data_IF_482738076484
#
_entry.id   IF_482738076484
#
_cell.length_a   1.000
_cell.length_b   1.000
_cell.length_c   1.000
_cell.angle_alpha   90.00
_cell.angle_beta   90.00
_cell.angle_gamma   90.00
#
_symmetry.space_group_name_H-M   'P 1'
#
loop_
_entity.id
_entity.type
_entity.pdbx_description
1 polymer ?
#
# COMPACT_ATOMS: atom_id res chain seq x y z
N UNK A 1 -18.92 -26.66 -0.12
CA UNK A 1 -18.44 -26.05 -1.57
C UNK A 1 -19.45 -25.78 -2.62
N UNK A 2 -20.08 -26.54 -2.92
CA UNK A 2 -21.06 -26.43 -3.90
C UNK A 2 -22.49 -25.32 -3.65
N UNK A 3 -22.71 -25.25 -2.58
CA UNK A 3 -23.45 -23.96 -1.84
C UNK A 3 -22.75 -22.74 -2.35
N UNK A 4 -22.00 -22.44 -1.66
CA UNK A 4 -21.22 -21.19 -1.74
C UNK A 4 -20.20 -21.15 -3.21
N UNK A 5 -20.68 -21.65 -3.81
CA UNK A 5 -20.38 -21.70 -5.53
C UNK A 5 -21.70 -21.33 -6.19
N UNK A 6 -22.40 -21.88 -6.10
CA UNK A 6 -24.07 -21.68 -6.32
C UNK A 6 -24.42 -19.88 -5.72
N UNK A 7 -24.05 -19.89 -4.68
CA UNK A 7 -24.26 -18.31 -4.13
C UNK A 7 -23.70 -17.22 -4.75
N UNK A 8 -22.44 -17.61 -5.27
CA UNK A 8 -21.05 -16.27 -5.65
C UNK A 8 -22.33 -16.13 -7.02
N UNK A 9 -21.98 -17.43 -7.97
CA UNK A 9 -22.86 -17.40 -9.17
C UNK A 9 -24.39 -16.45 -9.78
N UNK A 10 -25.17 -17.02 -8.37
CA UNK A 10 -26.52 -16.25 -8.57
C UNK A 10 -26.68 -14.39 -8.00
N UNK A 11 -25.47 -14.33 -7.33
CA UNK A 11 -25.30 -13.01 -7.08
C UNK A 11 -23.75 -12.03 -8.00
N UNK A 12 -23.71 -12.73 -9.45
CA UNK A 12 -22.79 -12.50 -10.30
C UNK A 12 -23.50 -11.20 -10.84
N UNK A 13 -22.83 -10.32 -11.34
CA UNK A 13 -23.39 -9.20 -12.00
C UNK A 13 -23.87 -9.55 -13.61
N UNK A 14 -24.89 -8.88 -13.87
CA UNK A 14 -26.13 -9.61 -15.07
C UNK A 14 -27.42 -9.24 -14.51
N UNK A 15 -27.66 -9.24 -13.31
CA UNK A 15 -29.05 -8.59 -13.48
C UNK A 15 -28.73 -7.10 -12.53
N UNK A 16 -29.63 -6.19 -12.04
CA UNK A 16 -29.67 -4.96 -11.69
C UNK A 16 -28.74 -4.96 -10.60
N UNK A 17 -29.02 -3.57 -9.37
CA UNK A 17 -28.18 -3.34 -8.30
C UNK A 17 -28.43 -4.45 -7.49
N UNK A 18 -27.37 -5.41 -7.03
CA UNK A 18 -27.52 -6.37 -6.10
C UNK A 18 -28.29 -6.17 -4.62
N UNK A 19 -29.79 -6.68 -4.38
CA UNK A 19 -29.88 -6.47 -3.21
C UNK A 19 -29.16 -6.63 -2.09
N UNK A 20 -28.93 -5.56 -0.81
CA UNK A 20 -27.84 -5.60 -0.03
C UNK A 20 -27.20 -7.01 0.74
N UNK A 21 -28.82 -7.67 0.98
CA UNK A 21 -28.32 -9.22 1.60
C UNK A 21 -28.34 -10.42 0.46
N UNK A 22 -27.68 -10.12 -0.95
CA UNK A 22 -27.27 -10.65 -1.73
C UNK A 22 -25.78 -10.20 -1.86
N UNK A 23 -25.78 -9.25 -1.87
CA UNK A 23 -24.25 -9.16 -1.42
C UNK A 23 -23.52 -9.73 0.00
N UNK A 24 -24.48 -9.44 1.29
CA UNK A 24 -23.42 -10.21 2.17
C UNK A 24 -24.00 -11.39 2.14
N UNK A 25 -24.58 -12.13 1.27
CA UNK A 25 -24.31 -13.46 1.04
C UNK A 25 -23.58 -14.09 0.16
N UNK A 26 -23.01 -13.21 -0.81
CA UNK A 26 -21.85 -13.28 -1.73
C UNK A 26 -20.17 -13.18 -0.83
N UNK A 27 -20.33 -12.23 0.00
CA UNK A 27 -18.94 -12.18 0.66
C UNK A 27 -19.00 -12.94 1.77
N UNK A 28 -19.96 -13.80 2.19
CA UNK A 28 -19.99 -14.98 3.30
C UNK A 28 -20.03 -15.67 2.32
N UNK A 29 -20.25 -16.29 1.08
CA UNK A 29 -19.51 -17.25 0.54
C UNK A 29 -18.31 -17.34 -0.33
N UNK A 30 -17.66 -16.58 -0.39
CA UNK A 30 -16.28 -16.13 -0.18
C UNK A 30 -15.18 -16.17 0.56
N UNK A 31 -15.75 -16.15 1.45
CA UNK A 31 -15.37 -16.53 3.04
C UNK A 31 -15.38 -17.77 3.28
N UNK A 32 -16.49 -18.42 3.24
CA UNK A 32 -16.63 -19.76 3.17
C UNK A 32 -15.60 -20.70 2.39
N UNK A 33 -15.79 -20.28 1.17
CA UNK A 33 -15.01 -20.94 0.07
C UNK A 33 -12.98 -20.22 0.54
N UNK A 34 -12.92 -19.95 1.19
CA UNK A 34 -11.06 -19.83 1.81
C UNK A 34 -11.02 -20.16 2.88
N UNK A 35 -12.42 -20.37 3.89
CA UNK A 35 -12.29 -21.56 4.99
C UNK A 35 -12.10 -23.10 4.83
N UNK A 36 -12.26 -23.16 3.55
CA UNK A 36 -12.31 -24.61 3.14
C UNK A 36 -11.66 -24.76 1.71
N UNK A 37 -10.17 -23.78 2.51
CA UNK A 37 -9.04 -24.10 1.57
C UNK A 37 -9.03 -24.08 -0.11
N UNK A 38 -10.09 -23.69 -0.96
CA UNK A 38 -10.59 -22.74 -2.22
C UNK A 38 -9.54 -21.96 -2.56
N UNK A 39 -8.34 -21.37 -1.71
CA UNK A 39 -7.46 -20.60 -2.53
C UNK A 39 -6.32 -20.94 -3.13
N UNK A 40 -5.98 -19.85 -4.38
CA UNK A 40 -5.49 -20.23 -5.42
C UNK A 40 -3.79 -19.39 -4.92
N UNK A 41 -3.30 -20.22 -5.11
CA UNK A 41 -1.61 -20.04 -5.33
C UNK A 41 -1.39 -18.90 -5.93
N UNK A 42 -0.77 -17.76 -5.84
CA UNK A 42 -0.54 -16.65 -7.20
C UNK A 42 0.72 -16.83 -7.17
N UNK A 43 1.41 -16.60 -8.27
CA UNK A 43 2.42 -16.31 -9.00
C UNK A 43 3.52 -15.78 -8.13
N UNK A 44 4.73 -16.13 -7.92
CA UNK A 44 5.77 -15.07 -7.54
C UNK A 44 6.44 -14.39 -7.94
N UNK A 45 7.37 -12.95 -7.60
CA UNK A 45 7.23 -11.83 -8.21
C UNK A 45 8.50 -12.35 -9.77
N UNK A 46 8.13 -11.41 -10.71
CA UNK A 46 8.48 -11.98 -12.18
C UNK A 46 8.09 -13.26 -12.77
N UNK A 47 7.32 -13.86 -12.00
CA UNK A 47 6.26 -15.07 -12.71
C UNK A 47 5.01 -14.77 -13.28
N UNK A 48 4.52 -15.38 -14.53
CA UNK A 48 3.47 -15.57 -14.92
C UNK A 48 2.54 -16.17 -15.27
N UNK A 49 1.49 -17.03 -14.96
CA UNK A 49 1.09 -17.95 -14.91
C UNK A 49 -0.10 -18.17 -14.77
N UNK A 50 -1.12 -19.38 -15.20
CA UNK A 50 -2.56 -19.28 -15.53
C UNK A 50 -2.70 -19.74 -13.80
N UNK A 51 -3.70 -19.02 -13.10
CA UNK A 51 -4.33 -19.68 -12.13
C UNK A 51 -4.91 -20.55 -12.27
N UNK A 52 -4.52 -22.03 -11.73
CA UNK A 52 -5.56 -23.30 -11.78
C UNK A 52 -6.30 -23.80 -10.52
N UNK A 53 -7.47 -23.75 -10.71
CA UNK A 53 -8.30 -24.14 -9.70
C UNK A 53 -9.67 -23.28 -9.68
N UNK A 54 -10.60 -23.54 -10.80
CA UNK A 54 -11.97 -23.53 -10.15
C UNK A 54 -12.46 -24.48 -11.38
N UNK A 55 -12.92 -25.80 -10.82
CA UNK A 55 -13.50 -26.96 -11.44
C UNK A 55 -14.58 -26.39 -12.33
N UNK A 56 -14.54 -26.56 -13.70
CA UNK A 56 -15.80 -26.64 -14.43
C UNK A 56 -15.38 -25.50 -15.88
N UNK A 57 -14.41 -24.81 -15.77
CA UNK A 57 -14.06 -24.23 -16.71
C UNK A 57 -12.81 -24.22 -17.23
N UNK A 58 -12.44 -23.88 -18.68
CA UNK A 58 -11.27 -24.31 -19.36
C UNK A 58 -10.54 -23.06 -19.82
N UNK A 59 -11.15 -22.19 -19.30
CA UNK A 59 -10.74 -20.67 -19.70
C UNK A 59 -9.60 -19.85 -18.07
N UNK A 60 -8.10 -20.05 -18.35
CA UNK A 60 -7.36 -19.65 -17.66
C UNK A 60 -7.73 -18.33 -17.16
N UNK A 61 -8.06 -17.82 -15.73
CA UNK A 61 -7.56 -16.47 -15.07
C UNK A 61 -5.73 -16.57 -15.05
N UNK A 62 -5.17 -15.60 -15.70
CA UNK A 62 -4.16 -15.21 -15.23
C UNK A 62 -3.39 -14.59 -14.36
N UNK A 63 -2.20 -14.81 -13.48
CA UNK A 63 -1.54 -13.99 -12.42
C UNK A 63 0.03 -13.57 -12.90
N UNK A 64 -0.22 -12.45 -12.79
CA UNK A 64 1.73 -11.92 -12.68
C UNK A 64 1.84 -11.28 -11.53
N UNK A 65 2.92 -12.01 -11.30
CA UNK A 65 3.63 -11.20 -9.92
C UNK A 65 4.68 -10.46 -10.06
N UNK A 66 4.80 -9.17 -9.04
CA UNK A 66 5.89 -8.15 -9.44
C UNK A 66 6.35 -8.13 -7.63
N UNK A 67 7.82 -7.38 -7.82
CA UNK A 67 7.89 -7.03 -6.36
C UNK A 67 8.12 -5.30 -6.53
N UNK A 68 7.76 -4.50 -5.32
CA UNK A 68 7.70 -2.84 -5.65
C UNK A 68 8.49 -2.70 -4.64
N UNK A 69 9.39 -1.68 -4.78
CA UNK A 69 10.09 -0.96 -3.80
C UNK A 69 9.64 0.80 -4.46
N UNK A 70 9.88 1.80 -2.99
CA UNK A 70 9.48 2.95 -3.39
C UNK A 70 10.11 3.46 -1.72
N UNK A 71 10.80 4.44 -2.15
CA UNK A 71 11.83 5.22 -1.58
C UNK A 71 11.42 6.76 -1.43
N UNK A 72 11.46 7.26 -0.57
CA UNK A 72 11.20 8.67 -0.19
C UNK A 72 11.85 9.51 0.89
N UNK A 73 11.82 10.72 1.22
CA UNK A 73 12.73 11.06 2.00
C UNK A 73 12.33 10.73 3.79
N UNK A 74 11.29 10.42 4.01
CA UNK A 74 10.98 9.63 5.10
C UNK A 74 10.86 7.84 5.18
N UNK A 75 11.40 7.15 4.34
CA UNK A 75 11.45 6.40 4.57
C UNK A 75 11.25 5.21 3.12
N UNK A 76 11.32 3.92 3.08
CA UNK A 76 10.76 3.03 1.92
C UNK A 76 9.96 2.24 2.62
N UNK A 77 9.27 2.19 1.77
CA UNK A 77 8.53 0.77 1.58
C UNK A 77 8.26 -0.25 0.49
N UNK A 78 7.95 -1.72 0.92
CA UNK A 78 8.15 -2.73 -0.32
C UNK A 78 6.82 -3.90 -0.32
N UNK A 79 7.37 -4.61 -1.55
CA UNK A 79 5.54 -5.27 -1.20
C UNK A 79 5.94 -6.26 -2.34
N UNK A 80 4.98 -7.18 -2.66
CA UNK A 80 4.46 -7.79 -3.75
C UNK A 80 3.43 -7.43 -4.12
N UNK A 81 2.72 -7.43 -5.41
CA UNK A 81 1.77 -7.07 -6.01
C UNK A 81 1.26 -8.55 -7.42
N UNK A 82 0.30 -8.75 -7.15
CA UNK A 82 -0.31 -9.54 -8.58
C UNK A 82 -1.40 -9.16 -9.50
N UNK A 83 -0.70 -9.05 -10.32
CA UNK A 83 -1.94 -8.48 -11.30
C UNK A 83 -2.80 -9.45 -11.73
N UNK A 84 -4.23 -9.64 -12.06
CA UNK A 84 -5.05 -11.26 -12.08
C UNK A 84 -5.75 -10.19 -13.46
N UNK A 85 -5.80 -11.12 -14.84
CA UNK A 85 -6.50 -10.85 -15.98
C UNK A 85 -6.78 -12.05 -16.35
N UNK A 86 -7.84 -12.05 -17.49
CA UNK A 86 -8.37 -13.25 -18.31
C UNK A 86 -7.64 -13.80 -19.46
N UNK A 87 -5.95 -13.04 -19.42
CA UNK A 87 -5.17 -13.04 -20.83
C UNK A 87 -3.79 -12.66 -20.42
N UNK A 88 -3.04 -13.72 -20.35
CA UNK A 88 -1.07 -13.42 -20.09
C UNK A 88 -0.95 -11.96 -20.16
N UNK A 89 -1.44 -11.28 -21.40
CA UNK A 89 -1.04 -10.02 -22.11
C UNK A 89 -1.56 -9.08 -21.53
N UNK A 90 -2.84 -9.02 -21.14
CA UNK A 90 -3.50 -7.83 -19.94
C UNK A 90 -3.10 -8.43 -18.18
N UNK A 91 -2.55 -9.27 -18.08
CA UNK A 91 -2.01 -9.61 -16.74
C UNK A 91 -0.76 -9.17 -16.54
N UNK A 92 -0.17 -9.29 -17.37
CA UNK A 92 1.04 -8.56 -17.87
C UNK A 92 1.49 -7.33 -17.56
N UNK A 93 1.88 -7.19 -16.32
CA UNK A 93 2.74 -5.66 -14.97
C UNK A 93 3.27 -4.96 -16.27
N UNK A 94 3.77 -5.40 -17.72
CA UNK A 94 5.00 -4.91 -18.70
C UNK A 94 6.41 -4.67 -18.21
N UNK A 95 6.88 -3.14 -18.34
CA UNK A 95 8.20 -2.47 -17.79
C UNK A 95 8.01 -2.84 -15.84
N UNK A 96 6.76 -2.56 -15.92
CA UNK A 96 6.90 -2.67 -14.15
C UNK A 96 6.90 -4.60 -13.41
N UNK A 97 6.84 -5.37 -14.17
CA UNK A 97 7.70 -6.68 -14.30
C UNK A 97 8.87 -7.04 -14.50
N UNK A 98 9.67 -5.73 -15.15
CA UNK A 98 11.18 -6.27 -15.60
C UNK A 98 12.06 -5.43 -14.84
N UNK A 99 12.08 -4.99 -13.49
CA UNK A 99 12.83 -4.08 -12.88
C UNK A 99 13.86 -5.38 -12.42
N UNK A 100 14.81 -4.94 -12.57
CA UNK A 100 15.99 -5.76 -11.89
C UNK A 100 16.36 -5.11 -10.97
N UNK A 101 15.91 -5.86 -9.75
CA UNK A 101 16.02 -5.65 -8.15
C UNK A 101 16.42 -4.12 -7.38
N UNK A 102 16.34 -3.21 -8.35
CA UNK A 102 15.75 -1.52 -7.73
C UNK A 102 14.64 -1.33 -8.19
N UNK A 103 13.54 -0.58 -7.73
CA UNK A 103 12.72 0.37 -8.24
C UNK A 103 11.70 -0.23 -9.28
N UNK A 104 10.49 -0.70 -9.03
CA UNK A 104 9.08 -0.22 -9.97
C UNK A 104 8.29 0.63 -8.98
N UNK A 105 7.86 1.77 -9.30
CA UNK A 105 6.99 2.63 -8.91
C UNK A 105 5.50 2.01 -8.23
N UNK A 106 5.07 2.37 -6.92
CA UNK A 106 4.20 1.74 -6.48
C UNK A 106 3.05 1.46 -8.00
N UNK A 107 2.64 0.50 -8.25
CA UNK A 107 1.39 0.83 -9.00
C UNK A 107 0.56 1.78 -9.29
N UNK A 108 0.53 3.15 -10.00
CA UNK A 108 -0.58 4.13 -9.48
C UNK A 108 -1.99 3.95 -10.31
N UNK A 109 -2.42 2.65 -10.36
CA UNK A 109 -3.70 2.16 -11.10
C UNK A 109 -4.14 0.82 -10.35
N UNK A 110 -4.14 0.92 -9.11
CA UNK A 110 -4.68 -0.46 -8.72
C UNK A 110 -6.37 0.36 -7.77
N UNK A 111 -7.30 0.07 -7.61
CA UNK A 111 -8.14 0.35 -6.28
C UNK A 111 -7.60 -0.09 -5.41
N UNK A 112 -6.47 0.56 -4.44
CA UNK A 112 -6.25 -0.21 -3.36
C UNK A 112 -7.57 -0.27 -2.14
N UNK A 113 -7.64 -1.15 -2.15
CA UNK A 113 -9.32 -1.91 -1.39
C UNK A 113 -10.02 -0.86 -0.98
N UNK A 114 -10.68 0.19 -2.14
CA UNK A 114 -12.10 0.52 -1.80
C UNK A 114 -12.89 -0.23 -1.45
N UNK A 115 -13.56 -0.74 0.16
CA UNK A 115 -13.86 -1.69 0.30
C UNK A 115 -15.30 -1.27 0.37
N UNK A 116 -15.14 0.10 0.41
CA UNK A 116 -17.44 0.38 -0.24
C UNK A 116 -16.94 0.94 -1.27
N UNK A 117 -18.13 0.26 -2.11
CA UNK A 117 -18.47 0.66 -3.64
C UNK A 117 -17.84 -0.25 -4.45
N UNK A 118 -19.11 -1.21 -5.04
CA UNK A 118 -18.67 -1.74 -6.25
C UNK A 118 -18.49 -0.43 -7.34
N UNK A 119 -17.43 -0.39 -8.21
CA UNK A 119 -17.23 0.63 -9.50
C UNK A 119 -18.00 0.70 -10.08
N UNK A 120 -18.92 1.50 -10.73
CA UNK A 120 -19.95 2.07 -11.52
C UNK A 120 -19.63 1.15 -13.00
N UNK A 121 -20.23 0.77 -13.29
CA UNK A 121 -20.15 -0.46 -14.57
C UNK A 121 -19.22 -0.21 -15.87
N UNK A 122 -19.52 1.17 -16.00
CA UNK A 122 -18.50 1.44 -17.35
C UNK A 122 -17.38 1.56 -17.41
N UNK A 123 -16.51 1.29 -16.64
CA UNK A 123 -15.11 1.10 -16.55
C UNK A 123 -14.90 0.32 -15.48
N UNK A 124 -14.81 -0.88 -15.80
CA UNK A 124 -13.70 -1.82 -14.74
C UNK A 124 -12.58 -2.41 -15.34
N UNK A 125 -11.84 -1.84 -14.50
CA UNK A 125 -9.84 -2.43 -15.28
C UNK A 125 -10.29 -3.84 -15.66
N UNK A 126 -9.53 -4.08 -17.07
CA UNK A 126 -9.07 -5.32 -17.64
C UNK A 126 -8.15 -5.97 -16.50
N UNK A 127 -7.95 -5.68 -15.34
CA UNK A 127 -6.65 -6.14 -14.71
C UNK A 127 -6.84 -6.00 -13.21
N UNK A 128 -6.59 -6.35 -12.18
CA UNK A 128 -6.54 -6.54 -10.57
C UNK A 128 -5.27 -6.37 -10.04
N UNK A 129 -4.76 -5.64 -9.75
CA UNK A 129 -3.50 -5.48 -9.38
C UNK A 129 -3.79 -5.89 -7.51
N UNK A 130 -3.41 -6.81 -7.17
CA UNK A 130 -3.41 -6.63 -4.97
C UNK A 130 -1.58 -6.96 -4.93
N UNK A 131 -1.72 -6.01 -4.09
CA UNK A 131 -0.63 -5.13 -3.15
C UNK A 131 -0.67 -6.15 -2.14
N UNK A 132 0.32 -6.56 -1.89
CA UNK A 132 0.81 -7.08 0.20
C UNK A 132 1.86 -6.24 0.65
N UNK A 133 1.30 -5.21 1.23
CA UNK A 133 2.46 -4.14 1.61
C UNK A 133 3.36 -4.63 2.98
N UNK A 134 4.49 -4.69 2.27
CA UNK A 134 5.78 -5.08 2.95
C UNK A 134 6.35 -3.89 3.96
N UNK A 135 5.55 -3.04 4.85
CA UNK A 135 5.27 -2.02 5.36
C UNK A 135 7.04 -2.31 6.08
N UNK A 136 8.16 -1.92 5.63
CA UNK A 136 9.29 -1.16 6.84
C UNK A 136 9.26 0.26 6.73
N UNK A 137 8.10 0.56 6.83
CA UNK A 137 7.11 1.67 7.02
C UNK A 137 7.42 2.09 8.31
N UNK A 138 8.19 3.23 8.39
CA UNK A 138 7.59 4.69 9.19
C UNK A 138 6.54 5.42 8.84
N UNK A 139 5.45 4.79 7.55
CA UNK A 139 4.63 6.05 7.42
C UNK A 139 3.51 6.35 8.84
N UNK A 140 3.30 7.77 9.05
CA UNK A 140 2.58 8.44 10.08
C UNK A 140 3.71 9.20 10.01
N UNK A 141 3.64 9.77 11.93
CA UNK A 141 4.16 10.63 12.16
C UNK A 141 6.01 10.44 12.39
N UNK A 142 6.11 8.85 12.41
CA UNK A 142 7.13 8.05 12.22
C UNK A 142 8.21 8.82 10.97
N UNK A 143 7.52 8.98 9.55
CA UNK A 143 8.17 9.01 9.08
C UNK A 143 8.65 10.87 8.77
N UNK A 144 7.87 11.69 9.11
CA UNK A 144 7.92 12.87 9.66
C UNK A 144 8.99 13.31 10.66
N UNK A 145 9.77 12.47 11.56
CA UNK A 145 10.38 12.54 12.45
C UNK A 145 11.57 11.79 12.12
N UNK A 146 11.81 11.38 11.05
CA UNK A 146 12.83 10.21 10.89
C UNK A 146 14.20 10.73 11.59
N UNK A 147 14.72 11.68 11.45
CA UNK A 147 15.60 12.15 11.66
C UNK A 147 15.15 14.10 12.37
N UNK A 148 15.94 14.72 13.44
CA UNK A 148 15.96 15.85 13.55
C UNK A 148 16.98 16.21 13.02
N UNK A 149 16.79 17.32 12.06
CA UNK A 149 17.82 17.82 11.29
C UNK A 149 17.09 19.60 11.17
N UNK A 150 18.51 20.17 10.70
CA UNK A 150 18.31 22.16 10.71
C UNK A 150 17.62 22.62 10.02
N UNK A 151 16.79 21.40 8.84
CA UNK A 151 15.52 21.88 8.03
C UNK A 151 14.66 21.71 8.63
N UNK A 152 13.99 20.76 10.27
CA UNK A 152 13.12 20.76 10.15
C UNK A 152 13.35 21.29 11.66
N UNK A 153 14.20 21.73 12.27
CA UNK A 153 14.20 22.33 13.29
C UNK A 153 13.95 23.97 14.09
N UNK A 154 12.54 24.12 14.45
CA UNK A 154 12.02 25.28 14.89
C UNK A 154 12.88 26.05 15.63
N UNK A 155 13.86 25.59 16.72
CA UNK A 155 14.88 26.43 17.45
C UNK A 155 15.66 26.94 15.98
N UNK A 156 16.27 26.24 15.37
CA UNK A 156 17.31 26.41 14.06
C UNK A 156 16.56 27.84 13.13
N UNK A 157 15.28 27.32 13.05
CA UNK A 157 14.41 28.50 12.13
C UNK A 157 14.44 29.50 13.10
N UNK A 158 14.52 30.20 13.94
CA UNK A 158 14.30 30.73 15.02
C UNK A 158 15.53 31.25 15.29
N UNK A 159 16.27 30.95 15.18
CA UNK A 159 17.70 31.66 15.57
C UNK A 159 18.14 32.07 14.13
N UNK A 160 17.99 31.18 13.23
CA UNK A 160 18.22 31.93 11.38
C UNK A 160 17.96 33.33 11.37
N UNK A 161 16.45 33.23 11.69
CA UNK A 161 15.44 34.55 12.05
C UNK A 161 15.94 35.70 12.77
N UNK A 162 16.14 35.34 13.83
CA UNK A 162 16.66 35.96 14.63
C UNK A 162 18.12 36.98 13.90
N UNK A 163 18.96 36.12 13.71
CA UNK A 163 19.98 36.63 12.89
C UNK A 163 20.01 37.44 11.47
N UNK A 164 18.38 37.37 10.27
CA UNK A 164 18.00 37.88 9.70
C UNK A 164 17.76 39.45 10.39
N UNK A 165 17.07 39.33 11.15
CA UNK A 165 16.89 40.83 11.87
C UNK A 165 17.06 41.28 12.37
N UNK A 166 18.67 40.94 13.02
CA UNK A 166 19.98 42.02 13.28
C UNK A 166 20.87 42.42 12.07
N UNK A 167 20.75 41.56 10.96
CA UNK A 167 21.41 42.12 9.77
C UNK A 167 20.39 42.77 8.73
N UNK A 168 19.50 43.83 9.51
CA UNK A 168 18.79 44.85 8.87
C UNK A 168 17.47 44.02 7.45
N UNK A 169 17.27 43.02 7.81
CA UNK A 169 16.05 43.02 7.12
C UNK A 169 16.52 42.90 4.98
N UNK A 170 15.45 41.77 4.59
CA UNK A 170 15.72 41.37 3.29
C UNK A 170 14.54 42.30 2.57
N UNK A 171 14.81 43.77 2.26
CA UNK A 171 13.97 43.97 1.72
C UNK A 171 12.98 43.79 0.03
N UNK A 172 14.37 42.70 -0.50
CA UNK A 172 14.47 42.26 -2.00
C UNK A 172 13.70 41.05 -2.35
N UNK A 173 13.01 40.55 -1.20
CA UNK A 173 12.96 39.31 -1.08
C UNK A 173 13.80 37.99 -0.93
N UNK A 174 13.19 37.13 -1.04
CA UNK A 174 14.34 35.66 -0.66
C UNK A 174 15.42 35.20 -1.39
N UNK A 175 15.83 35.53 -2.72
CA UNK A 175 16.19 34.89 -3.82
C UNK A 175 17.71 36.23 -3.64
N UNK A 176 17.56 36.79 -3.73
CA UNK A 176 18.94 38.15 -3.15
C UNK A 176 19.00 38.66 -1.96
N UNK A 177 18.88 37.66 -0.99
CA UNK A 177 19.33 37.70 0.56
C UNK A 177 20.54 36.59 0.63
N UNK A 178 22.02 36.92 0.32
CA UNK A 178 23.28 36.02 0.86
C UNK A 178 22.89 35.87 2.26
N UNK A 179 22.75 36.71 2.92
CA UNK A 179 22.47 36.78 4.64
C UNK A 179 21.65 35.61 5.03
N UNK A 180 20.03 35.79 4.15
CA UNK A 180 19.44 34.50 4.39
C UNK A 180 19.98 32.95 4.70
N UNK A 181 20.60 32.67 3.73
CA UNK A 181 20.89 31.10 4.00
C UNK A 181 22.21 31.36 4.55
N UNK A 182 23.00 32.28 4.62
CA UNK A 182 24.03 32.27 5.72
C UNK A 182 23.79 32.27 7.28
N UNK A 183 22.95 33.10 7.45
CA UNK A 183 22.57 33.02 8.81
C UNK A 183 21.42 31.46 9.16
N UNK A 184 20.71 30.82 8.35
CA UNK A 184 20.44 29.56 8.52
C UNK A 184 21.40 28.39 8.38
N UNK A 185 22.62 28.75 7.96
CA UNK A 185 23.83 28.04 7.69
C UNK A 185 24.51 28.16 8.90
N UNK A 186 25.03 29.54 9.27
CA UNK A 186 25.49 29.73 11.07
C UNK A 186 24.76 28.90 11.93
N UNK A 187 23.83 29.09 12.23
CA UNK A 187 22.34 28.59 12.75
C UNK A 187 22.33 27.21 13.21
N UNK A 188 22.33 26.89 12.12
CA UNK A 188 22.30 25.24 12.32
C UNK A 188 23.87 24.89 12.74
N UNK A 189 25.16 25.34 11.88
CA UNK A 189 26.24 25.07 12.42
C UNK A 189 26.56 24.74 13.75
N UNK A 190 26.32 25.95 14.71
CA UNK A 190 25.98 26.00 15.65
C UNK A 190 25.09 25.31 16.84
N UNK A 191 24.22 25.03 16.30
CA UNK A 191 23.04 23.88 16.63
C UNK A 191 23.66 22.54 16.94
N UNK A 192 24.14 22.47 15.89
CA UNK A 192 25.39 21.19 15.58
C UNK A 192 26.76 21.43 16.89
N UNK A 193 27.36 21.93 16.51
CA UNK A 193 28.57 22.18 17.88
C UNK A 193 28.10 21.99 19.12
N UNK A 194 26.92 23.56 19.31
CA UNK A 194 26.54 23.24 20.99
C UNK A 194 25.47 23.57 20.47
N UNK A 195 24.44 22.49 20.87
CA UNK A 195 22.91 22.40 20.59
C UNK A 195 22.16 23.31 21.86
N UNK A 196 21.42 24.09 21.75
CA UNK A 196 20.57 25.05 22.44
C UNK A 196 19.65 23.91 23.51
N UNK A 197 19.30 24.11 24.56
CA UNK A 197 18.55 23.26 25.50
C UNK A 197 16.96 23.44 24.71
N UNK A 198 17.07 24.30 23.41
CA UNK A 198 15.34 24.11 22.65
C UNK A 198 15.44 23.21 21.62
N UNK A 199 16.79 23.22 21.36
CA UNK A 199 17.45 22.20 20.42
C UNK A 199 17.94 20.82 20.84
N UNK A 200 18.35 20.76 22.00
CA UNK A 200 18.01 19.40 22.35
C UNK A 200 16.73 18.51 22.83
N UNK A 201 15.75 19.26 23.07
CA UNK A 201 14.56 19.17 23.46
C UNK A 201 13.77 18.69 21.86
N UNK A 202 14.18 19.23 20.95
CA UNK A 202 13.32 18.79 19.73
C UNK A 202 14.41 17.34 19.55
N UNK A 203 15.69 17.21 19.40
CA UNK A 203 16.22 16.12 18.98
C UNK A 203 15.70 14.97 19.95
N UNK A 204 15.55 14.95 21.31
CA UNK A 204 15.45 14.19 22.52
C UNK A 204 13.67 13.60 22.00
N UNK A 205 12.75 14.57 21.72
CA UNK A 205 12.02 14.27 21.16
C UNK A 205 11.68 13.60 19.78
N UNK A 206 12.78 13.64 18.48
CA UNK A 206 12.67 12.83 17.85
C UNK A 206 13.36 11.62 18.04
N UNK A 207 14.64 11.08 19.00
CA UNK A 207 15.10 10.34 19.18
C UNK A 207 13.93 9.52 19.89
N UNK A 208 12.56 9.65 20.70
CA UNK A 208 11.86 9.12 21.43
C UNK A 208 10.82 8.60 20.38
N UNK A 209 10.42 9.65 19.48
CA UNK A 209 9.44 8.93 18.26
C UNK A 209 10.45 8.17 17.60
N UNK A 210 11.15 8.01 16.99
CA UNK A 210 11.92 6.63 16.23
C UNK A 210 11.91 5.64 17.19
N UNK A 211 12.45 5.88 18.53
CA UNK A 211 12.02 4.51 19.86
C UNK A 211 11.36 3.64 19.41
N UNK A 212 9.94 4.33 20.24
CA UNK A 212 8.44 4.50 20.11
C UNK A 212 8.19 3.48 18.54
N UNK A 213 8.60 4.39 17.16
CA UNK A 213 8.54 3.51 16.13
C UNK A 213 9.09 2.41 15.95
N UNK A 214 10.36 1.99 16.28
CA UNK A 214 10.85 0.94 16.69
C UNK A 214 10.18 0.08 17.43
N UNK A 215 9.37 0.54 18.56
CA UNK A 215 8.64 -0.57 19.41
C UNK A 215 7.14 -1.33 18.92
N UNK A 216 6.45 -0.08 18.31
CA UNK A 216 5.06 -0.61 17.74
C UNK A 216 4.92 -2.07 16.50
N UNK A 217 3.80 -2.61 17.47
CA UNK A 217 3.66 -4.02 15.82
C UNK A 217 2.93 -3.08 14.76
N UNK A 218 4.07 -3.34 13.69
CA UNK A 218 3.02 -3.45 12.41
C UNK A 218 1.98 -3.95 11.92
N UNK A 219 1.00 -3.38 11.31
CA UNK A 219 -0.57 -4.12 10.69
C UNK A 219 0.30 -4.77 9.28
N UNK A 220 0.43 -6.03 9.47
CA UNK A 220 0.69 -7.00 8.23
C UNK A 220 -0.87 -7.33 7.73
N UNK A 221 -0.57 -6.78 6.67
CA UNK A 221 -2.52 -7.35 5.86
C UNK A 221 -2.17 -8.19 4.73
N UNK A 222 -2.70 -10.10 5.03
CA UNK A 222 -2.36 -10.91 3.95
C UNK A 222 -3.42 -11.30 3.76
N UNK A 223 -3.36 -11.23 1.80
CA UNK A 223 -4.50 -11.71 0.91
C UNK A 223 -4.47 -12.88 0.21
N UNK A 224 -5.69 -13.45 0.16
CA UNK A 224 -5.83 -14.81 -0.03
C UNK A 224 -6.61 -14.44 -1.20
N UNK A 225 -6.23 -15.19 -2.57
CA UNK A 225 -7.23 -15.01 -3.83
C UNK A 225 -8.54 -16.26 -3.93
N UNK A 226 -9.48 -16.13 -4.31
CA UNK A 226 -10.53 -17.31 -3.95
C UNK A 226 -11.31 -16.98 -5.68
N UNK A 227 -11.51 -18.49 -6.30
CA UNK A 227 -11.56 -18.22 -7.90
C UNK A 227 -12.66 -18.90 -7.68
N UNK A 228 -14.10 -18.49 -7.47
CA UNK A 228 -15.21 -19.05 -7.20
C UNK A 228 -15.60 -19.63 -8.59
N UNK A 229 -15.44 -18.58 -9.92
CA UNK A 229 -15.37 -19.14 -11.05
C UNK A 229 -14.77 -18.44 -12.08
N UNK A 230 -14.07 -19.35 -12.64
CA UNK A 230 -12.66 -18.98 -13.65
C UNK A 230 -13.72 -18.11 -15.34
N UNK A 231 -14.56 -19.04 -15.27
CA UNK A 231 -15.19 -18.61 -16.75
C UNK A 231 -16.16 -17.50 -16.66
N UNK A 232 -16.88 -17.47 -15.57
CA UNK A 232 -17.66 -15.84 -15.54
C UNK A 232 -16.59 -14.77 -14.95
N UNK A 233 -15.33 -14.90 -14.65
CA UNK A 233 -14.51 -14.01 -14.11
C UNK A 233 -14.74 -13.37 -12.13
N UNK A 234 -14.95 -14.20 -12.21
CA UNK A 234 -15.51 -14.20 -10.56
C UNK A 234 -14.13 -15.09 -9.40
N UNK A 235 -13.53 -13.31 -9.02
CA UNK A 235 -12.55 -14.03 -8.14
C UNK A 235 -13.06 -12.86 -6.53
N UNK A 236 -12.97 -13.11 -5.79
CA UNK A 236 -12.83 -12.91 -4.66
C UNK A 236 -11.21 -12.93 -4.03
N UNK A 237 -11.08 -11.76 -3.19
CA UNK A 237 -10.04 -11.28 -2.11
C UNK A 237 -10.27 -11.29 -0.52
N UNK A 238 -9.73 -12.28 -0.01
CA UNK A 238 -10.22 -12.48 1.65
C UNK A 238 -8.68 -12.17 2.10
N UNK A 239 -8.58 -10.91 2.53
CA UNK A 239 -7.20 -10.11 3.60
C UNK A 239 -8.02 -10.32 5.04
N UNK A 240 -6.76 -10.61 5.97
CA UNK A 240 -6.86 -10.26 7.07
C UNK A 240 -5.46 -9.70 7.69
N UNK A 241 -5.96 -8.86 8.08
CA UNK A 241 -5.02 -7.94 8.91
C UNK A 241 -4.54 -8.33 10.12
N UNK A 242 -3.64 -8.25 10.47
CA UNK A 242 -2.63 -9.12 12.26
C UNK A 242 -1.74 -8.01 12.06
N UNK A 243 -1.89 -8.08 13.57
CA UNK A 243 -0.51 -6.83 14.09
C UNK A 243 0.63 -7.84 14.72
N UNK A 244 2.20 -7.84 14.08
CA UNK A 244 3.06 -8.49 14.02
C UNK A 244 4.14 -7.87 14.60
N UNK A 245 4.57 -8.81 15.98
CA UNK A 245 5.61 -7.95 16.60
C UNK A 245 7.16 -8.32 15.68
N UNK A 246 8.17 -7.14 15.98
CA UNK A 246 9.42 -7.51 15.86
C UNK A 246 10.28 -8.77 15.20
N UNK A 247 9.48 -9.97 16.26
CA UNK A 247 10.46 -11.16 16.18
C UNK A 247 9.44 -11.71 15.05
N UNK A 248 8.35 -11.62 14.41
CA UNK A 248 7.47 -12.22 13.24
C UNK A 248 6.66 -12.96 14.36
N UNK A 249 6.40 -12.57 15.92
CA UNK A 249 5.09 -13.06 16.19
C UNK A 249 3.70 -12.10 15.94
N UNK A 250 2.62 -13.06 15.87
CA UNK A 250 1.59 -12.59 15.28
C UNK A 250 0.81 -12.19 17.44
N UNK A 251 0.57 -10.83 16.96
CA UNK A 251 -0.01 -10.49 18.73
C UNK A 251 -1.50 -10.36 18.46
N UNK A 252 -2.23 -9.97 17.30
CA UNK A 252 -3.68 -9.70 17.24
C UNK A 252 -3.92 -10.03 15.77
N UNK A 253 -4.97 -10.88 15.31
CA UNK A 253 -5.86 -11.00 14.08
C UNK A 253 -7.15 -10.00 14.00
N UNK A 254 -7.42 -9.56 13.13
CA UNK A 254 -8.72 -8.55 13.10
C UNK A 254 -9.43 -9.66 12.27
N UNK A 255 -11.18 -9.27 12.14
CA UNK A 255 -11.50 -10.42 11.54
C UNK A 255 -11.40 -10.31 9.69
N UNK A 256 -11.92 -11.08 9.52
CA UNK A 256 -10.79 -11.02 8.00
C UNK A 256 -12.24 -10.39 6.84
N UNK A 257 -11.82 -9.31 6.45
CA UNK A 257 -12.23 -8.59 4.84
C UNK A 257 -11.94 -9.22 3.94
N UNK A 258 -13.30 -8.83 2.83
CA UNK A 258 -13.69 -9.61 1.83
C UNK A 258 -13.93 -8.22 0.47
N UNK A 259 -12.63 -8.14 -0.13
CA UNK A 259 -13.07 -7.36 -0.90
C UNK A 259 -13.63 -8.38 -2.22
N UNK A 260 -14.43 -7.63 -3.40
CA UNK A 260 -14.85 -8.51 -4.61
C UNK A 260 -14.21 -7.76 -5.87
N UNK A 261 -14.02 -8.66 -6.95
CA UNK A 261 -13.42 -8.04 -8.33
C UNK A 261 -14.29 -8.49 -9.20
N UNK A 262 -14.28 -8.04 -10.30
CA UNK A 262 -14.65 -8.60 -11.53
C UNK A 262 -14.06 -8.35 -12.94
N UNK A 263 -13.55 -9.94 -13.38
CA UNK A 263 -12.61 -9.85 -14.60
C UNK A 263 -13.75 -9.47 -15.82
N UNK A 264 -13.39 -8.45 -16.28
CA UNK A 264 -14.93 -8.53 -17.98
C UNK A 264 -13.81 -8.98 -18.33
N UNK A 265 -14.54 -9.76 -19.87
CA UNK A 265 -14.21 -10.41 -20.73
C UNK A 265 -14.17 -8.85 -21.52
N UNK A 266 -13.24 -8.01 -21.85
CA UNK A 266 -13.43 -7.32 -23.15
C UNK A 266 -13.93 -8.23 -24.44
N UNK A 267 -15.28 -7.80 -25.14
CA UNK A 267 -15.95 -8.73 -26.16
C UNK A 267 -14.97 -8.26 -27.49
N UNK A 268 -14.27 -9.24 -28.52
CA UNK A 268 -13.25 -8.81 -29.29
C UNK A 268 -13.71 -8.08 -30.50
#
# INVERSE_FOLDING_TARGET
>A
MRANLRAVRLAAPGKAELPPDAERTRKAAYFNLHALGVSVALPGPGQCSPLTKASACKAPVYGCGAKWTEHGSGGGSSGAAVNLALSEQAAALGKLAQGTEDTVARPKRGVLLGIEGSPPREKMPSSLVLTEEEAEVFTGPCARHSEWSCGSSAAVRGAADTCRARAGGCDGGVMDCPSALRCSEEACAEAERSPSPAVRAEQQLAWQTVDRCGTEPLPHTSCSVVLADACLGLVGVVCETSTVARDGKVLEKTSPEVGEVWLQRTEP
#
